data_IF_075664529982
#
_entry.id   IF_075664529982
#
_cell.length_a   1.000
_cell.length_b   1.000
_cell.length_c   1.000
_cell.angle_alpha   90.00
_cell.angle_beta   90.00
_cell.angle_gamma   90.00
#
_symmetry.space_group_name_H-M   'P 1'
#
loop_
_entity.id
_entity.type
_entity.pdbx_description
1 polymer ?
#
# COMPACT_ATOMS: atom_id res chain seq x y z
N UNK A 1 7.44 25.68 3.99
CA UNK A 1 7.21 23.77 3.66
C UNK A 1 8.64 23.39 4.42
N UNK A 2 8.66 21.98 4.85
CA UNK A 2 9.58 21.41 5.60
C UNK A 2 9.76 20.32 4.62
N UNK A 3 11.17 19.54 4.52
CA UNK A 3 11.32 18.49 3.84
C UNK A 3 11.74 17.07 4.30
N UNK A 4 11.25 16.18 4.01
CA UNK A 4 11.22 14.41 4.62
C UNK A 4 12.56 14.40 4.09
N UNK A 5 13.43 14.34 4.85
CA UNK A 5 15.17 13.85 4.49
C UNK A 5 15.02 12.37 4.42
N UNK A 6 14.71 11.53 5.95
CA UNK A 6 14.73 10.62 5.84
C UNK A 6 13.23 9.62 6.40
N UNK A 7 13.48 8.72 6.29
CA UNK A 7 12.46 7.91 6.93
C UNK A 7 13.50 6.76 7.61
N UNK A 8 13.03 6.57 8.78
CA UNK A 8 13.96 4.83 9.50
C UNK A 8 13.50 3.95 9.60
N UNK A 9 14.33 3.20 8.45
CA UNK A 9 14.07 1.94 7.67
C UNK A 9 14.00 1.16 8.84
N UNK A 10 14.60 0.41 9.87
CA UNK A 10 14.52 -0.28 11.23
C UNK A 10 12.55 -0.27 11.79
N UNK A 11 12.72 1.06 12.33
CA UNK A 11 11.58 1.90 12.39
C UNK A 11 10.05 1.47 12.30
N UNK A 12 10.18 2.11 10.70
CA UNK A 12 9.46 1.74 9.62
C UNK A 12 9.08 0.08 9.55
N UNK A 13 10.09 -1.00 9.22
CA UNK A 13 10.13 -2.13 9.34
C UNK A 13 9.36 -3.29 10.25
N UNK A 14 9.52 -2.52 11.64
CA UNK A 14 8.61 -3.36 12.91
C UNK A 14 7.57 -2.50 13.12
N UNK A 15 7.59 -1.54 12.72
CA UNK A 15 5.30 -1.53 12.94
C UNK A 15 4.97 -1.79 11.80
N UNK A 16 5.95 -1.72 10.91
CA UNK A 16 4.73 -2.74 9.59
C UNK A 16 4.54 -3.89 9.66
N UNK A 17 5.48 -4.53 10.29
CA UNK A 17 5.72 -6.34 10.79
C UNK A 17 4.78 -6.46 11.90
N UNK A 18 4.60 -6.29 12.63
CA UNK A 18 3.51 -5.59 14.11
C UNK A 18 2.17 -5.53 13.33
N UNK A 19 1.59 -4.52 12.82
CA UNK A 19 0.56 -4.33 11.70
C UNK A 19 0.53 -5.22 11.13
N UNK A 20 1.57 -5.87 10.58
CA UNK A 20 1.35 -7.65 9.39
C UNK A 20 0.65 -8.57 10.35
N UNK A 21 1.24 -8.78 11.56
CA UNK A 21 0.90 -9.49 12.08
C UNK A 21 -0.51 -9.24 12.23
N UNK A 22 -1.18 -8.75 12.97
CA UNK A 22 -2.43 -8.04 13.55
C UNK A 22 -3.56 -7.94 12.42
N UNK A 23 -3.09 -7.59 11.22
CA UNK A 23 -3.97 -7.64 10.02
C UNK A 23 -4.22 -9.15 9.30
N UNK A 24 -3.06 -9.66 9.89
CA UNK A 24 -2.79 -11.44 8.98
C UNK A 24 -3.65 -11.84 9.58
N UNK A 25 -3.48 -11.76 10.87
CA UNK A 25 -4.30 -12.53 12.07
C UNK A 25 -6.39 -12.19 11.84
N UNK A 26 -6.52 -10.63 11.90
CA UNK A 26 -7.49 -10.76 11.70
C UNK A 26 -8.04 -11.64 10.11
N UNK A 27 -7.14 -11.22 8.86
CA UNK A 27 -7.87 -11.82 7.87
C UNK A 27 -7.92 -13.42 7.75
N UNK A 28 -6.98 -13.79 8.35
CA UNK A 28 -6.90 -15.74 8.76
C UNK A 28 -8.29 -15.76 9.77
N UNK A 29 -8.61 -15.32 10.58
CA UNK A 29 -10.08 -15.21 11.11
C UNK A 29 -10.81 -14.97 9.92
N UNK A 30 -11.24 -14.23 9.83
CA UNK A 30 -12.21 -14.22 8.73
C UNK A 30 -11.89 -15.23 7.54
N UNK A 31 -10.96 -15.93 6.80
CA UNK A 31 -10.85 -16.67 5.73
C UNK A 31 -11.81 -17.85 6.58
N UNK A 32 -11.00 -18.38 8.27
CA UNK A 32 -11.45 -19.31 8.62
C UNK A 32 -13.35 -19.90 8.94
N UNK A 33 -13.43 -18.32 9.17
CA UNK A 33 -14.73 -18.54 9.44
C UNK A 33 -15.73 -18.11 8.47
N UNK A 34 -15.51 -17.89 7.24
CA UNK A 34 -16.31 -17.60 5.88
C UNK A 34 -16.14 -19.07 5.00
N UNK A 35 -14.66 -19.69 5.47
CA UNK A 35 -14.66 -21.11 4.81
C UNK A 35 -15.33 -22.18 5.55
N UNK A 36 -15.46 -22.31 7.24
CA UNK A 36 -16.18 -22.82 7.66
C UNK A 36 -17.57 -22.87 7.61
N UNK A 37 -18.25 -21.62 7.40
CA UNK A 37 -19.51 -21.35 7.29
C UNK A 37 -20.33 -22.27 5.55
N UNK A 38 -18.92 -21.93 4.49
CA UNK A 38 -19.64 -22.36 3.42
C UNK A 38 -19.01 -24.21 3.21
N UNK A 39 -18.53 -24.51 4.54
CA UNK A 39 -18.16 -26.29 4.33
C UNK A 39 -18.97 -27.24 4.11
N UNK A 40 -20.63 -26.41 4.80
CA UNK A 40 -21.85 -27.80 4.39
C UNK A 40 -22.21 -27.40 2.88
N UNK A 41 -22.12 -26.58 2.03
CA UNK A 41 -22.24 -26.30 0.80
C UNK A 41 -21.77 -26.78 -0.30
N UNK A 42 -20.46 -27.18 0.33
CA UNK A 42 -19.35 -27.62 -0.30
C UNK A 42 -19.07 -29.06 -0.45
N UNK A 43 -19.96 -29.84 0.49
CA UNK A 43 -19.09 -30.86 1.29
C UNK A 43 -19.59 -31.92 0.09
N UNK A 44 -19.77 -31.83 -1.09
CA UNK A 44 -19.67 -32.73 -1.95
C UNK A 44 -18.66 -33.17 -2.53
N UNK A 45 -17.94 -31.50 -2.60
CA UNK A 45 -16.28 -31.44 -3.00
C UNK A 45 -15.31 -31.99 -2.24
N UNK A 46 -14.17 -32.62 -2.59
CA UNK A 46 -13.14 -32.85 -1.56
C UNK A 46 -12.30 -31.64 -1.05
N UNK A 47 -12.47 -30.35 -1.62
CA UNK A 47 -12.10 -29.25 -1.22
C UNK A 47 -13.16 -28.77 -0.11
N UNK A 48 -13.87 -28.88 -0.32
CA UNK A 48 -15.44 -27.99 0.70
C UNK A 48 -15.08 -29.29 2.21
N UNK A 49 -14.92 -30.58 1.64
CA UNK A 49 -14.28 -31.25 3.59
C UNK A 49 -13.57 -30.77 4.01
N UNK A 50 -12.67 -30.48 3.07
CA UNK A 50 -10.95 -29.99 4.05
C UNK A 50 -10.99 -28.60 4.68
N UNK A 51 -11.80 -27.74 3.97
CA UNK A 51 -11.77 -26.25 4.00
C UNK A 51 -11.94 -25.83 5.87
N UNK A 52 -12.56 -25.89 6.73
CA UNK A 52 -12.52 -25.89 7.87
C UNK A 52 -11.27 -26.23 8.47
N UNK A 53 -10.48 -27.48 8.47
CA UNK A 53 -8.84 -27.65 8.37
C UNK A 53 -7.72 -26.92 7.69
N UNK A 54 -8.26 -26.44 6.51
CA UNK A 54 -7.32 -25.86 5.40
C UNK A 54 -7.24 -24.03 6.40
N UNK A 55 -8.35 -24.04 6.90
CA UNK A 55 -8.79 -22.30 7.27
C UNK A 55 -7.83 -22.56 8.60
N UNK A 56 -7.95 -23.56 9.75
CA UNK A 56 -7.27 -23.86 10.83
C UNK A 56 -5.82 -23.70 10.28
N UNK A 57 -5.43 -24.19 9.26
CA UNK A 57 -4.13 -23.90 9.36
C UNK A 57 -3.45 -22.75 8.69
N UNK A 58 -4.42 -21.92 7.78
CA UNK A 58 -4.11 -20.13 7.75
C UNK A 58 -4.33 -19.65 8.67
N UNK A 59 -4.60 -19.80 9.84
CA UNK A 59 -5.09 -19.28 11.16
C UNK A 59 -3.37 -18.55 11.94
N UNK A 60 -1.93 -19.71 11.35
CA UNK A 60 -0.43 -19.42 11.68
C UNK A 60 -0.16 -18.90 10.43
N UNK A 61 -0.08 -20.09 9.54
CA UNK A 61 0.52 -19.42 7.93
C UNK A 61 0.61 -17.97 7.71
N UNK A 62 -1.13 -17.65 7.49
CA UNK A 62 -1.22 -15.88 7.09
C UNK A 62 -0.48 -14.72 7.82
N UNK A 63 -0.75 -14.82 9.30
CA UNK A 63 0.29 -13.95 9.83
C UNK A 63 1.52 -13.60 9.94
N UNK A 64 2.11 -15.06 9.74
CA UNK A 64 3.64 -15.39 9.55
C UNK A 64 4.19 -14.64 8.01
N UNK A 65 3.33 -14.70 7.41
CA UNK A 65 3.55 -14.52 6.19
C UNK A 65 3.59 -12.95 5.70
N UNK A 66 2.49 -12.72 6.27
CA UNK A 66 1.76 -11.28 6.00
C UNK A 66 2.86 -10.27 6.88
N UNK A 67 3.20 -10.74 8.00
CA UNK A 67 4.12 -9.82 8.99
C UNK A 67 5.74 -9.60 8.17
N UNK A 68 6.06 -10.79 7.57
CA UNK A 68 7.51 -10.97 6.97
C UNK A 68 7.32 -10.34 5.53
N UNK A 69 6.31 -10.15 4.95
CA UNK A 69 6.49 -9.64 3.38
C UNK A 69 6.06 -7.83 4.28
N UNK A 70 5.15 -7.48 4.79
CA UNK A 70 5.25 -5.81 5.35
C UNK A 70 6.44 -5.69 6.26
N UNK A 71 7.21 -6.57 6.85
CA UNK A 71 8.38 -6.31 7.23
C UNK A 71 9.43 -5.47 6.17
N UNK A 72 9.49 -6.58 5.01
CA UNK A 72 10.45 -6.60 4.04
C UNK A 72 10.25 -5.21 3.15
N UNK A 73 8.54 -5.12 2.67
CA UNK A 73 8.01 -4.10 1.48
C UNK A 73 8.97 -2.68 2.16
N UNK A 74 8.27 -2.53 3.93
CA UNK A 74 8.35 -1.42 4.38
C UNK A 74 9.52 -0.94 4.78
N UNK A 75 10.93 -2.12 4.83
CA UNK A 75 12.05 -1.76 4.66
C UNK A 75 12.78 -1.22 3.66
N UNK A 76 12.34 -2.26 2.37
CA UNK A 76 12.91 -1.52 1.35
C UNK A 76 12.26 -0.53 0.92
N UNK A 77 10.89 -0.24 1.07
CA UNK A 77 10.28 1.54 0.62
C UNK A 77 11.06 2.41 1.47
N UNK A 78 11.58 2.22 2.49
CA UNK A 78 11.80 3.33 3.64
C UNK A 78 13.71 3.39 2.83
N UNK A 79 14.17 2.47 2.74
CA UNK A 79 15.90 2.39 1.89
C UNK A 79 15.61 3.21 1.06
N UNK A 80 14.45 2.82 -0.05
CA UNK A 80 14.58 3.61 -1.92
C UNK A 80 14.34 5.02 -1.40
N UNK A 81 13.42 5.07 -0.76
CA UNK A 81 13.02 6.85 0.00
C UNK A 81 14.67 7.53 0.15
N UNK A 82 15.07 6.53 1.69
CA UNK A 82 16.65 6.96 1.63
C UNK A 82 17.83 7.29 0.62
N UNK A 83 17.74 6.41 -0.12
CA UNK A 83 18.46 6.54 -1.39
C UNK A 83 18.48 6.94 -2.57
N UNK A 84 17.18 7.24 -2.54
CA UNK A 84 16.70 8.15 -3.75
C UNK A 84 16.71 9.89 -3.73
N UNK A 85 16.21 10.34 -2.40
CA UNK A 85 15.97 11.67 -2.30
C UNK A 85 17.10 12.54 -1.97
N UNK A 86 18.58 11.92 -1.61
CA UNK A 86 19.56 13.13 -1.30
C UNK A 86 20.13 13.38 -3.47
N UNK A 87 19.49 12.71 -3.94
CA UNK A 87 19.42 12.72 -5.52
C UNK A 87 18.87 13.51 -5.98
N UNK A 88 17.14 13.45 -6.26
CA UNK A 88 16.26 13.85 -6.85
C UNK A 88 15.58 14.91 -5.98
N UNK A 89 15.89 15.14 -4.88
CA UNK A 89 14.91 16.21 -4.25
C UNK A 89 14.28 15.03 -2.86
N UNK A 90 14.00 16.02 -1.67
CA UNK A 90 13.15 15.29 -1.01
C UNK A 90 11.81 15.71 -0.91
N UNK A 91 10.80 15.39 -0.26
CA UNK A 91 9.53 15.17 -0.45
C UNK A 91 9.17 16.66 0.56
N UNK A 92 8.50 17.74 -0.17
CA UNK A 92 7.94 18.75 0.72
C UNK A 92 6.74 18.77 1.16
N UNK A 93 6.65 18.84 2.51
CA UNK A 93 5.22 18.52 3.40
C UNK A 93 5.16 19.98 3.76
N UNK A 94 4.07 20.32 4.08
CA UNK A 94 3.27 21.42 4.53
C UNK A 94 2.73 20.94 6.12
N UNK A 95 3.27 21.78 7.14
CA UNK A 95 2.64 21.21 8.52
C UNK A 95 1.80 22.26 9.50
N UNK A 96 1.11 22.41 9.32
CA UNK A 96 0.50 23.35 9.71
C UNK A 96 -0.29 22.99 11.26
N UNK A 97 -0.07 23.42 12.42
CA UNK A 97 -0.27 22.81 13.60
C UNK A 97 -0.61 21.44 14.06
N UNK A 98 0.84 20.58 13.50
CA UNK A 98 1.03 18.90 13.66
C UNK A 98 -0.05 18.50 12.36
N UNK A 99 -0.71 19.14 11.26
CA UNK A 99 -1.46 18.85 10.18
C UNK A 99 -0.90 18.58 8.96
N UNK A 100 -0.60 17.92 8.13
CA UNK A 100 -0.65 17.61 7.00
C UNK A 100 -1.05 18.29 6.12
N UNK A 101 -1.10 19.49 5.54
CA UNK A 101 -2.17 20.17 4.93
C UNK A 101 -1.77 20.33 3.31
N UNK A 102 -0.19 20.01 3.03
CA UNK A 102 -0.26 20.08 1.89
C UNK A 102 1.28 19.30 1.45
N UNK A 103 1.18 18.38 0.34
CA UNK A 103 2.37 17.94 -0.15
C UNK A 103 2.80 18.30 -1.57
N UNK A 104 4.25 18.78 -1.85
CA UNK A 104 4.34 18.82 -3.06
C UNK A 104 4.86 17.72 -4.32
N UNK A 105 3.58 18.30 -4.53
CA UNK A 105 3.19 17.27 -5.75
C UNK A 105 4.03 16.53 -6.67
N UNK A 106 5.13 17.35 -7.45
CA UNK A 106 6.39 17.27 -8.13
C UNK A 106 6.90 16.70 -7.57
N UNK A 107 7.27 17.02 -6.18
CA UNK A 107 8.48 16.18 -5.20
C UNK A 107 7.99 14.47 -4.77
N UNK A 108 7.13 14.90 -4.15
CA UNK A 108 6.25 13.10 -4.28
C UNK A 108 6.32 12.05 -5.84
N UNK A 109 5.79 12.98 -6.88
CA UNK A 109 5.67 12.37 -8.24
C UNK A 109 7.18 11.92 -8.65
N UNK A 110 8.49 12.98 -8.56
CA UNK A 110 10.07 12.06 -9.07
C UNK A 110 10.15 11.08 -7.88
N UNK A 111 10.14 11.18 -6.81
CA UNK A 111 10.40 10.04 -5.39
C UNK A 111 9.75 8.75 -6.00
N UNK A 112 8.63 8.70 -6.26
CA UNK A 112 7.79 7.64 -6.47
C UNK A 112 8.02 7.00 -8.22
N UNK A 113 8.36 7.88 -8.60
CA UNK A 113 8.24 7.98 -10.58
C UNK A 113 9.75 6.75 -10.32
N UNK A 114 11.52 7.10 -9.44
CA UNK A 114 11.98 6.56 -9.49
C UNK A 114 11.81 5.21 -8.91
N UNK A 115 11.60 5.28 -7.90
CA UNK A 115 11.18 3.68 -6.86
C UNK A 115 10.51 3.26 -7.98
N UNK A 116 9.64 3.74 -8.47
CA UNK A 116 9.08 2.51 -9.71
C UNK A 116 9.66 2.17 -11.11
N UNK A 117 10.96 3.31 -11.28
CA UNK A 117 11.82 2.60 -12.26
C UNK A 117 12.69 1.31 -11.45
N UNK A 118 13.29 1.80 -10.19
CA UNK A 118 13.89 0.68 -9.67
C UNK A 118 12.85 -0.71 -9.47
N UNK A 119 11.53 -0.79 -8.85
CA UNK A 119 10.78 -1.66 -8.52
C UNK A 119 10.08 -2.07 -9.76
N UNK A 120 10.15 -1.55 -10.58
CA UNK A 120 9.75 -2.24 -12.25
C UNK A 120 10.79 -2.97 -12.77
N UNK A 121 12.37 -2.42 -12.73
CA UNK A 121 13.68 -3.12 -12.96
C UNK A 121 13.68 -4.43 -12.72
N UNK A 122 13.78 -4.75 -11.03
CA UNK A 122 13.74 -5.56 -10.19
C UNK A 122 12.21 -6.52 -10.88
N UNK A 123 11.24 -6.35 -11.06
CA UNK A 123 10.16 -7.20 -11.37
C UNK A 123 10.10 -7.64 -13.03
N UNK A 124 10.59 -6.67 -13.89
CA UNK A 124 11.27 -6.80 -14.95
C UNK A 124 12.22 -8.13 -15.19
N UNK A 125 13.22 -7.84 -14.45
CA UNK A 125 14.28 -8.90 -14.20
C UNK A 125 13.08 -10.36 -14.04
N UNK A 126 13.01 -10.25 -12.30
CA UNK A 126 12.18 -11.38 -12.24
C UNK A 126 11.31 -12.28 -13.32
N UNK A 127 10.77 -10.94 -13.95
CA UNK A 127 9.46 -11.96 -14.87
C UNK A 127 9.92 -12.45 -16.33
N UNK A 128 11.37 -11.85 -16.65
CA UNK A 128 12.19 -12.11 -17.51
C UNK A 128 12.66 -13.36 -17.40
N UNK A 129 13.49 -13.60 -16.15
CA UNK A 129 13.91 -14.86 -15.63
C UNK A 129 13.24 -16.05 -15.30
N UNK A 130 12.24 -15.89 -14.17
CA UNK A 130 11.70 -17.09 -13.71
C UNK A 130 10.07 -17.46 -14.38
N UNK A 131 9.35 -16.17 -14.67
CA UNK A 131 8.18 -16.44 -15.41
C UNK A 131 8.33 -16.50 -16.62
N UNK A 132 9.05 -15.99 -17.53
CA UNK A 132 9.66 -16.20 -19.15
C UNK A 132 9.28 -17.79 -19.30
N UNK A 133 10.62 -18.11 -19.11
CA UNK A 133 11.02 -19.80 -18.97
C UNK A 133 9.28 -20.76 -18.78
N UNK A 134 8.55 -20.51 -17.83
CA UNK A 134 7.25 -20.88 -17.30
C UNK A 134 6.24 -21.10 -18.26
N UNK A 135 6.52 -19.26 -18.85
CA UNK A 135 5.09 -19.63 -20.00
C UNK A 135 5.27 -20.17 -21.14
N UNK A 136 6.43 -19.53 -21.42
CA UNK A 136 6.89 -20.17 -23.11
C UNK A 136 7.09 -21.47 -22.66
N UNK A 137 7.17 -22.13 -21.86
CA UNK A 137 6.86 -23.97 -21.89
C UNK A 137 5.46 -24.37 -21.93
N UNK A 138 4.22 -23.41 -21.68
CA UNK A 138 3.03 -23.19 -22.16
C UNK A 138 2.17 -22.66 -23.33
N UNK A 139 3.14 -21.84 -23.77
CA UNK A 139 2.66 -21.73 -24.91
C UNK A 139 3.76 -20.64 -25.87
N UNK A 140 4.19 -21.67 -26.47
CA UNK A 140 5.91 -22.34 -27.78
C UNK A 140 5.63 -21.07 -28.51
N UNK A 141 4.27 -20.35 -29.08
CA UNK A 141 4.47 -19.31 -29.99
C UNK A 141 4.44 -17.86 -29.16
N UNK A 142 4.75 -17.54 -28.12
CA UNK A 142 5.48 -16.42 -27.47
C UNK A 142 6.61 -16.61 -27.17
N UNK A 143 7.06 -16.34 -28.19
CA UNK A 143 8.58 -16.38 -28.57
C UNK A 143 9.85 -15.23 -28.12
N UNK A 144 10.83 -16.52 -27.61
CA UNK A 144 12.13 -15.58 -27.04
C UNK A 144 12.47 -14.06 -27.10
N UNK A 145 11.76 -13.52 -28.19
CA UNK A 145 12.30 -12.31 -28.36
C UNK A 145 11.22 -11.19 -27.24
N UNK A 146 10.35 -11.48 -26.84
CA UNK A 146 9.28 -10.90 -25.68
C UNK A 146 10.01 -10.25 -24.66
N UNK A 147 10.92 -11.64 -23.82
CA UNK A 147 11.29 -11.18 -22.48
C UNK A 147 12.57 -10.33 -22.49
N UNK A 148 13.92 -10.23 -22.99
CA UNK A 148 14.28 -8.89 -22.98
C UNK A 148 14.21 -7.49 -23.12
N UNK A 149 12.72 -7.21 -24.01
CA UNK A 149 12.09 -6.30 -24.42
C UNK A 149 11.22 -5.51 -22.61
N UNK A 150 10.60 -6.64 -21.77
CA UNK A 150 10.24 -6.71 -20.25
C UNK A 150 11.38 -6.31 -19.75
N UNK A 151 12.75 -6.15 -19.58
CA UNK A 151 13.33 -6.09 -18.40
C UNK A 151 13.42 -4.24 -18.69
N UNK A 152 13.26 -3.96 -19.91
CA UNK A 152 13.10 -2.25 -20.63
C UNK A 152 12.06 -1.83 -20.33
N UNK A 153 10.94 -2.35 -21.20
CA UNK A 153 9.70 -2.14 -21.15
C UNK A 153 8.54 -1.58 -19.53
N UNK A 154 9.25 -2.35 -18.44
CA UNK A 154 8.16 -2.91 -17.72
C UNK A 154 9.09 -1.66 -16.67
N UNK A 155 10.05 -1.62 -16.22
CA UNK A 155 10.80 -0.45 -15.57
C UNK A 155 10.31 1.15 -15.99
N UNK A 156 10.20 1.42 -17.08
CA UNK A 156 9.81 2.73 -18.29
C UNK A 156 8.39 2.84 -17.65
N UNK A 157 7.56 1.73 -17.94
CA UNK A 157 5.47 1.89 -17.14
C UNK A 157 5.76 2.09 -16.56
N UNK A 158 5.94 1.66 -15.27
CA UNK A 158 6.40 1.43 -13.98
C UNK A 158 6.94 2.57 -13.62
N UNK A 159 7.88 3.01 -13.56
CA UNK A 159 8.76 4.58 -13.34
C UNK A 159 7.13 5.79 -14.01
N UNK A 160 6.68 5.65 -14.98
CA UNK A 160 5.67 6.94 -15.80
C UNK A 160 4.37 6.40 -14.61
N UNK A 161 3.90 5.22 -14.28
CA UNK A 161 2.67 4.98 -13.72
C UNK A 161 3.40 5.60 -12.42
N UNK A 162 3.82 5.17 -11.53
CA UNK A 162 4.59 5.79 -10.01
C UNK A 162 4.86 7.25 -10.24
N UNK A 163 5.31 8.00 -11.16
CA UNK A 163 5.43 9.27 -11.00
C UNK A 163 3.96 10.27 -11.17
N UNK A 164 2.86 9.92 -12.51
CA UNK A 164 1.95 10.09 -12.59
C UNK A 164 0.66 10.20 -11.36
N UNK A 165 0.59 8.68 -10.79
CA UNK A 165 -0.11 8.42 -9.86
C UNK A 165 0.87 9.12 -8.42
N UNK A 166 1.62 9.67 -7.95
CA UNK A 166 2.35 10.44 -7.25
C UNK A 166 1.39 11.80 -7.19
N UNK A 167 1.37 12.53 -8.51
CA UNK A 167 1.42 13.50 -8.91
C UNK A 167 -0.40 13.71 -8.30
N UNK A 168 -0.42 12.54 -9.07
CA UNK A 168 -2.33 12.70 -8.63
C UNK A 168 -2.64 12.18 -7.25
N UNK A 169 -2.14 11.65 -6.50
CA UNK A 169 -2.36 11.45 -5.29
C UNK A 169 -1.96 12.27 -4.38
N UNK A 170 -1.08 13.34 -4.45
CA UNK A 170 -0.37 14.48 -3.50
C UNK A 170 -1.35 15.59 -4.17
N UNK A 171 -1.78 15.90 -5.19
CA UNK A 171 -2.92 16.68 -5.95
C UNK A 171 -4.53 16.65 -5.36
N UNK A 172 -4.62 15.13 -5.17
CA UNK A 172 -6.14 14.63 -4.28
C UNK A 172 -6.11 14.91 -2.95
N UNK A 173 -4.76 14.49 -2.64
CA UNK A 173 -4.97 14.74 -0.81
C UNK A 173 -4.74 16.52 -0.66
N UNK A 174 -4.22 17.24 -1.75
CA UNK A 174 -3.89 18.60 -1.72
C UNK A 174 -5.45 19.34 -1.33
N UNK A 175 -6.15 19.02 -2.56
CA UNK A 175 -7.29 19.63 -2.69
C UNK A 175 -8.25 18.94 -1.19
N UNK A 176 -8.01 17.71 -0.94
CA UNK A 176 -8.83 17.03 -0.07
C UNK A 176 -8.27 17.85 1.09
N UNK A 177 -7.00 18.21 2.06
CA UNK A 177 -7.09 18.95 3.01
C UNK A 177 -7.66 20.06 2.94
N UNK A 178 -7.44 21.05 1.87
CA UNK A 178 -7.86 22.57 1.78
C UNK A 178 -8.84 22.34 2.31
N UNK A 179 -10.24 21.40 1.66
CA UNK A 179 -11.46 21.22 1.78
C UNK A 179 -11.86 20.43 3.17
N UNK A 180 -11.45 19.43 3.69
CA UNK A 180 -12.10 18.70 4.88
C UNK A 180 -10.45 19.16 6.27
N UNK A 181 -9.97 19.29 5.70
CA UNK A 181 -8.80 19.37 6.99
C UNK A 181 -7.84 18.49 6.70
N UNK A 182 -6.69 18.74 6.89
CA UNK A 182 -5.76 17.43 6.50
C UNK A 182 -5.33 16.55 7.84
N UNK A 183 -4.62 15.59 7.93
CA UNK A 183 -4.68 14.79 8.58
C UNK A 183 -3.17 15.29 9.91
N UNK A 184 -3.98 15.33 10.82
CA UNK A 184 -2.95 15.35 12.22
C UNK A 184 -2.29 14.22 12.73
N UNK A 185 -0.61 14.80 12.72
CA UNK A 185 0.12 13.87 13.04
C UNK A 185 0.76 14.35 14.06
N UNK A 186 0.65 13.59 15.41
CA UNK A 186 1.80 13.84 16.38
C UNK A 186 3.30 12.88 16.34
N UNK A 187 3.85 13.74 16.02
CA UNK A 187 5.87 13.99 15.91
C UNK A 187 5.91 14.41 16.51
N UNK A 188 6.65 13.59 17.93
CA UNK A 188 7.36 14.39 18.91
C UNK A 188 8.94 13.62 18.91
N UNK A 189 9.89 14.39 18.69
CA UNK A 189 11.29 13.76 19.28
C UNK A 189 11.49 13.47 17.30
N UNK A 190 11.19 13.61 16.48
CA UNK A 190 11.50 13.15 15.18
C UNK A 190 11.08 11.79 15.25
N UNK A 191 9.98 11.27 15.70
CA UNK A 191 8.96 10.21 15.57
C UNK A 191 7.39 10.22 15.67
N UNK A 192 7.00 9.93 14.56
CA UNK A 192 5.68 9.46 14.48
C UNK A 192 4.77 8.87 15.80
N UNK A 193 4.58 9.45 16.10
CA UNK A 193 3.78 8.77 17.56
C UNK A 193 2.23 8.33 17.37
N UNK A 194 1.38 8.82 17.25
CA UNK A 194 0.51 9.05 16.72
C UNK A 194 -0.34 9.55 15.22
N UNK A 195 -1.43 8.72 14.63
CA UNK A 195 -2.47 9.34 14.09
C UNK A 195 -3.78 9.85 14.61
N UNK A 196 -4.21 11.03 14.24
CA UNK A 196 -5.74 11.39 14.54
C UNK A 196 -6.63 10.82 13.54
N UNK A 197 -7.10 8.93 13.97
CA UNK A 197 -8.15 8.67 13.28
C UNK A 197 -8.85 8.82 12.60
N UNK A 198 -9.51 10.06 13.26
CA UNK A 198 -11.03 11.01 12.67
C UNK A 198 -10.31 11.65 11.38
N UNK A 199 -9.26 12.43 11.63
CA UNK A 199 -8.64 13.30 10.82
C UNK A 199 -7.85 12.28 9.41
N UNK A 200 -7.44 11.05 9.69
CA UNK A 200 -7.41 10.21 8.40
C UNK A 200 -8.11 8.95 7.96
N UNK A 201 -9.17 8.93 8.84
CA UNK A 201 -10.23 8.34 7.74
C UNK A 201 -11.31 9.14 6.94
N UNK A 202 -11.58 10.75 7.21
CA UNK A 202 -11.62 11.66 6.50
C UNK A 202 -11.09 11.59 4.71
N UNK A 203 -9.73 12.01 5.13
CA UNK A 203 -8.90 12.05 4.16
C UNK A 203 -8.78 10.65 3.76
N UNK A 204 -8.80 9.56 3.98
CA UNK A 204 -8.86 8.22 2.97
C UNK A 204 -10.10 7.91 3.04
N UNK A 205 -10.91 8.34 3.20
CA UNK A 205 -12.51 8.46 2.69
C UNK A 205 -13.42 9.01 1.45
N UNK A 206 -12.91 9.65 1.91
CA UNK A 206 -12.95 10.97 0.95
C UNK A 206 -11.70 10.56 -0.87
N UNK A 207 -10.43 10.65 -0.38
CA UNK A 207 -9.42 9.84 -1.50
C UNK A 207 -10.46 8.41 -2.24
N UNK A 208 -11.01 7.57 -1.37
CA UNK A 208 -11.67 6.61 -1.54
C UNK A 208 -12.82 6.35 -2.91
N UNK A 209 -13.55 7.64 -2.46
CA UNK A 209 -15.00 7.78 -3.00
C UNK A 209 -14.43 8.55 -4.60
N UNK A 210 -13.04 9.52 -4.56
CA UNK A 210 -12.54 9.95 -5.67
C UNK A 210 -12.58 8.85 -6.45
N UNK A 211 -11.20 8.13 -6.05
CA UNK A 211 -10.74 6.66 -7.01
C UNK A 211 -11.71 5.77 -7.44
N UNK A 212 -12.85 5.29 -6.52
CA UNK A 212 -14.01 4.85 -6.86
C UNK A 212 -14.97 5.33 -7.77
N UNK A 213 -15.10 6.74 -8.15
CA UNK A 213 -15.45 7.33 -9.43
C UNK A 213 -14.64 6.99 -10.20
N UNK A 214 -13.33 7.54 -10.13
CA UNK A 214 -12.46 7.39 -11.28
C UNK A 214 -12.89 5.92 -11.86
N UNK A 215 -12.91 4.46 -11.27
CA UNK A 215 -12.28 3.63 -11.99
C UNK A 215 -14.37 3.39 -11.92
N UNK A 216 -15.25 3.44 -11.42
CA UNK A 216 -16.41 3.55 -11.91
C UNK A 216 -16.59 4.01 -13.67
N UNK A 217 -16.06 5.07 -13.57
CA UNK A 217 -16.01 6.10 -15.19
C UNK A 217 -15.12 5.16 -16.24
N UNK A 218 -13.94 4.48 -15.64
CA UNK A 218 -13.06 3.74 -16.40
C UNK A 218 -13.21 2.28 -16.87
N UNK A 219 -14.48 2.09 -15.99
CA UNK A 219 -14.95 0.78 -16.14
C UNK A 219 -16.14 1.07 -17.52
N UNK A 220 -16.98 1.78 -17.93
CA UNK A 220 -17.74 1.52 -18.99
C UNK A 220 -18.84 1.06 -18.48
N UNK A 221 -19.33 0.90 -16.90
CA UNK A 221 -20.25 -0.06 -16.73
C UNK A 221 -20.99 1.05 -15.77
N UNK A 222 -22.33 1.28 -15.97
CA UNK A 222 -23.28 2.13 -14.87
C UNK A 222 -23.30 1.36 -13.91
N UNK A 223 -23.31 0.16 -13.39
CA UNK A 223 -23.27 -0.59 -12.07
C UNK A 223 -21.73 0.35 -11.17
N UNK A 224 -20.65 -0.19 -11.58
CA UNK A 224 -19.51 0.40 -11.33
C UNK A 224 -19.65 1.94 -10.75
N UNK A 225 -20.42 2.78 -12.05
CA UNK A 225 -20.53 3.97 -11.45
C UNK A 225 -20.96 4.62 -10.01
N UNK A 226 -22.15 3.35 -9.28
CA UNK A 226 -22.52 3.49 -8.26
C UNK A 226 -21.64 2.60 -7.38
N UNK A 227 -21.47 1.37 -7.61
CA UNK A 227 -20.87 0.63 -6.31
C UNK A 227 -18.84 0.70 -6.60
N UNK A 228 -18.57 1.43 -7.37
CA UNK A 228 -17.23 1.62 -7.44
C UNK A 228 -16.96 2.57 -6.12
N UNK A 229 -17.69 4.06 -6.43
CA UNK A 229 -17.35 4.90 -5.36
C UNK A 229 -18.10 4.62 -3.82
N UNK A 230 -18.64 3.71 -3.47
CA UNK A 230 -19.34 3.74 -1.60
C UNK A 230 -18.29 2.45 -1.86
N UNK A 231 -18.49 1.53 -2.30
CA UNK A 231 -17.44 0.55 -1.85
C UNK A 231 -15.57 0.82 -1.67
N UNK A 232 -15.42 2.10 -2.39
CA UNK A 232 -14.17 2.65 -1.83
C UNK A 232 -14.06 3.38 -0.80
N UNK A 233 -15.36 4.40 -0.56
CA UNK A 233 -15.34 5.09 0.38
C UNK A 233 -15.26 4.33 1.57
N UNK A 234 -16.44 3.07 1.67
CA UNK A 234 -16.55 1.95 2.99
C UNK A 234 -15.16 1.83 3.31
N UNK A 235 -14.49 0.93 2.35
CA UNK A 235 -12.97 0.89 2.18
C UNK A 235 -11.60 1.40 2.90
N UNK A 236 -11.84 3.00 2.31
CA UNK A 236 -11.36 4.05 2.87
C UNK A 236 -11.51 4.44 4.52
N UNK A 237 -12.60 4.37 4.73
CA UNK A 237 -13.53 4.59 5.91
C UNK A 237 -12.99 4.00 7.29
N UNK A 238 -12.88 2.57 6.66
CA UNK A 238 -12.91 0.83 7.58
C UNK A 238 -11.55 1.22 7.66
N UNK A 239 -10.84 1.03 6.74
CA UNK A 239 -9.79 0.46 6.20
C UNK A 239 -8.41 1.80 7.19
N UNK A 240 -8.36 3.43 6.91
CA UNK A 240 -8.23 4.20 7.47
C UNK A 240 -8.25 4.16 8.94
N UNK A 241 -9.40 3.86 9.42
CA UNK A 241 -9.93 3.45 10.97
C UNK A 241 -9.05 2.58 11.77
N UNK A 242 -9.45 1.47 11.19
CA UNK A 242 -8.03 0.10 11.61
C UNK A 242 -7.29 0.56 11.44
N UNK A 243 -6.44 1.32 10.31
CA UNK A 243 -4.62 0.94 10.68
C UNK A 243 -4.36 1.69 11.21
N UNK A 244 -5.48 3.35 11.48
CA UNK A 244 -4.63 4.41 12.52
C UNK A 244 -4.86 4.01 13.94
N UNK A 245 -6.00 2.99 14.40
CA UNK A 245 -6.29 2.46 15.92
C UNK A 245 -5.01 1.47 15.55
N UNK A 246 -4.48 0.39 15.15
CA UNK A 246 -3.77 0.09 15.18
C UNK A 246 -2.36 0.39 15.32
N UNK A 247 -1.97 1.16 13.98
CA UNK A 247 -0.79 2.19 14.49
C UNK A 247 -0.59 2.81 15.88
N UNK A 248 -1.76 3.41 16.16
CA UNK A 248 -1.82 4.72 17.77
C UNK A 248 -1.51 3.16 18.46
N UNK A 249 -2.30 2.04 18.96
CA UNK A 249 -2.20 0.85 19.73
C UNK A 249 -0.59 0.27 19.80
N UNK A 250 -0.13 0.31 18.77
CA UNK A 250 1.31 -0.49 18.64
C UNK A 250 2.83 0.69 18.55
N UNK A 251 2.58 1.92 18.23
CA UNK A 251 3.68 3.09 18.05
C UNK A 251 3.83 2.99 19.46
N UNK A 252 2.88 2.93 20.45
CA UNK A 252 3.36 2.64 22.47
C UNK A 252 4.58 1.67 22.60
N UNK A 253 3.83 0.36 22.41
CA UNK A 253 5.32 -0.78 22.64
C UNK A 253 6.26 -0.95 21.87
N UNK A 254 6.07 -0.62 20.50
CA UNK A 254 7.10 -1.09 19.49
C UNK A 254 7.32 0.46 19.09
N UNK A 255 7.33 1.08 19.42
CA UNK A 255 7.92 2.93 18.84
C UNK A 255 7.31 3.64 17.36
N UNK A 256 7.27 4.71 17.76
CA UNK A 256 7.21 5.52 16.48
C UNK A 256 8.29 4.96 15.10
N UNK A 257 7.11 5.63 13.66
CA UNK A 257 8.14 5.69 12.61
C UNK A 257 9.12 6.70 13.10
N UNK A 258 10.72 6.53 12.91
CA UNK A 258 11.70 8.08 13.12
C UNK A 258 11.37 8.54 11.39
N UNK A 259 11.09 9.48 11.44
CA UNK A 259 11.37 11.16 10.46
C UNK A 259 12.27 12.11 11.03
N UNK A 260 13.09 12.28 9.91
CA UNK A 260 14.24 13.60 9.83
C UNK A 260 13.08 14.44 8.83
N UNK A 261 12.82 15.42 9.37
CA UNK A 261 12.27 16.95 9.20
C UNK A 261 12.66 17.80 8.69
N UNK A 262 12.98 18.45 8.04
CA UNK A 262 13.95 19.81 8.14
C UNK A 262 13.08 20.50 7.13
#
# INVERSE_FOLDING_TARGET
>A
MVQLKSVGVLSAAKISAAMGIVLGLIYAVIIFAVGSALSPFLASTPVGRYLPAIGLGLLIVVPVVVCVLSFICAAIEAFLYNVITPRIGYVEIDLKGGRLNHIGELSLGKVLGVAGVIIGFVAGVIIAFFVGPLISSMVPMASSVAWPIMIIAVPVVCGLLFFVGGILEAFVYNVLASAIGGVKLNIAKGELRSVEVVSYMKISGASGLIWGLVSGVLSFNAASLVTAPISNLVAGLIGAGVVGLLYNWLAKPVGGIKLDIR
#
